data_IF_302892809491
#
_entry.id   IF_302892809491
#
_cell.length_a   1.000
_cell.length_b   1.000
_cell.length_c   1.000
_cell.angle_alpha   90.00
_cell.angle_beta   90.00
_cell.angle_gamma   90.00
#
_symmetry.space_group_name_H-M   'P 1'
#
loop_
_entity.id
_entity.type
_entity.pdbx_description
1 polymer ?
#
# COMPACT_ATOMS: atom_id res chain seq x y z
N UNK A 1 -18.21 -3.41 4.16
CA UNK A 1 -17.37 -4.35 3.29
C UNK A 1 -17.65 -4.73 2.24
N UNK A 2 -17.02 -4.18 0.37
CA UNK A 2 -16.74 -4.89 -0.79
C UNK A 2 -15.95 -5.69 -1.11
N UNK A 3 -16.52 -6.74 -1.87
CA UNK A 3 -15.05 -7.64 -2.08
C UNK A 3 -15.03 -7.42 -3.83
N UNK A 4 -13.91 -7.41 -4.32
CA UNK A 4 -13.63 -6.98 -5.89
C UNK A 4 -12.26 -8.12 -6.30
N UNK A 5 -12.62 -8.49 -7.60
CA UNK A 5 -11.47 -9.04 -8.61
C UNK A 5 -11.30 -8.14 -9.42
N UNK A 6 -10.02 -7.74 -9.65
CA UNK A 6 -9.63 -6.79 -10.86
C UNK A 6 -8.38 -7.12 -11.29
N UNK A 7 -7.66 -6.83 -12.53
CA UNK A 7 -6.90 -7.26 -13.05
C UNK A 7 -6.14 -6.20 -13.17
N UNK A 8 -4.69 -5.78 -12.55
CA UNK A 8 -3.94 -4.79 -12.49
C UNK A 8 -2.59 -5.57 -12.89
N UNK A 9 -1.69 -4.65 -13.78
CA UNK A 9 -0.31 -5.66 -14.34
C UNK A 9 -0.42 -6.94 -14.31
N UNK A 10 -1.39 -7.32 -15.55
CA UNK A 10 -1.65 -8.69 -15.78
C UNK A 10 -1.65 -9.53 -14.05
N UNK A 11 -2.03 -9.23 -13.19
CA UNK A 11 -1.94 -9.78 -12.00
C UNK A 11 -3.64 -9.58 -11.73
N UNK A 12 -4.41 -10.77 -11.51
CA UNK A 12 -5.66 -10.89 -10.81
C UNK A 12 -5.52 -10.68 -9.07
N UNK A 13 -6.04 -9.78 -8.73
CA UNK A 13 -6.12 -9.16 -7.42
C UNK A 13 -7.41 -9.21 -7.04
N UNK A 14 -7.38 -9.80 -5.83
CA UNK A 14 -8.54 -10.00 -5.06
C UNK A 14 -8.31 -8.66 -3.65
N UNK A 15 -9.37 -8.06 -3.68
CA UNK A 15 -9.20 -6.39 -3.39
C UNK A 15 -10.54 -6.66 -2.12
N UNK A 16 -10.58 -6.42 -1.01
CA UNK A 16 -11.35 -5.93 -0.05
C UNK A 16 -11.33 -4.55 0.40
N UNK A 17 -12.25 -3.95 0.25
CA UNK A 17 -12.35 -2.61 0.74
C UNK A 17 -13.57 -2.57 1.80
N UNK A 18 -13.02 -2.13 2.84
CA UNK A 18 -13.26 -1.96 4.64
C UNK A 18 -13.91 -0.24 4.86
N UNK A 19 -14.68 -0.22 4.90
CA UNK A 19 -15.52 1.05 5.94
C UNK A 19 -16.25 0.62 7.08
N UNK A 20 -15.50 -0.62 7.88
CA UNK A 20 -16.05 -0.78 8.97
C UNK A 20 -14.31 -0.73 9.56
N UNK A 21 -14.42 -0.02 10.99
CA UNK A 21 -12.97 -0.85 12.36
C UNK A 21 -12.93 -2.07 12.30
N UNK A 22 -14.28 -2.68 12.80
CA UNK A 22 -14.27 -4.09 13.74
C UNK A 22 -13.86 -5.09 12.81
N UNK A 23 -14.07 -4.92 11.20
CA UNK A 23 -13.48 -5.49 10.54
C UNK A 23 -12.18 -5.92 9.72
N UNK A 24 -11.50 -4.84 10.35
CA UNK A 24 -9.91 -4.43 10.01
C UNK A 24 -9.05 -5.81 10.63
N UNK A 25 -9.48 -6.27 11.89
CA UNK A 25 -8.29 -7.35 12.32
C UNK A 25 -8.59 -8.43 11.64
N UNK A 26 -9.86 -9.07 11.20
CA UNK A 26 -9.96 -10.48 10.58
C UNK A 26 -9.43 -10.07 9.37
N UNK A 27 -9.42 -9.08 8.34
CA UNK A 27 -8.89 -9.21 7.22
C UNK A 27 -7.30 -8.97 7.05
N UNK A 28 -6.57 -8.36 8.29
CA UNK A 28 -5.61 -8.41 8.26
C UNK A 28 -5.36 -9.92 8.89
N UNK A 29 -5.57 -10.51 9.24
CA UNK A 29 -5.18 -11.93 9.66
C UNK A 29 -5.46 -12.95 8.03
N UNK A 30 -6.33 -12.95 7.43
CA UNK A 30 -6.45 -13.20 5.94
C UNK A 30 -5.12 -12.25 5.07
N UNK A 31 -4.74 -11.17 5.27
CA UNK A 31 -3.89 -10.52 4.76
C UNK A 31 -2.03 -11.31 5.38
N UNK A 32 -1.85 -11.23 6.27
CA UNK A 32 -0.70 -12.26 6.90
C UNK A 32 -0.46 -13.60 6.44
N UNK A 33 -1.75 -14.57 5.96
CA UNK A 33 -1.79 -15.47 5.42
C UNK A 33 -1.29 -15.65 4.13
N UNK A 34 -1.18 -14.15 3.03
CA UNK A 34 -1.05 -13.80 2.12
C UNK A 34 0.64 -13.64 1.73
N UNK A 35 1.09 -13.46 2.52
CA UNK A 35 2.18 -12.69 2.52
C UNK A 35 3.29 -13.59 2.29
N UNK A 36 4.32 -13.56 1.23
CA UNK A 36 5.26 -14.24 0.49
C UNK A 36 6.75 -13.90 1.15
N UNK A 37 7.30 -14.81 1.30
CA UNK A 37 8.47 -14.61 1.56
C UNK A 37 9.68 -14.43 0.50
N UNK A 38 10.25 -13.16 0.59
CA UNK A 38 11.95 -12.98 -0.10
C UNK A 38 12.67 -12.82 0.15
N UNK A 39 13.91 -13.42 0.30
CA UNK A 39 14.85 -13.40 1.07
C UNK A 39 15.45 -13.22 2.48
N UNK A 40 14.06 -14.15 3.08
CA UNK A 40 13.93 -14.54 4.47
C UNK A 40 12.99 -13.16 4.93
N UNK A 41 12.68 -12.43 4.07
CA UNK A 41 11.32 -11.59 5.20
C UNK A 41 10.01 -11.83 4.75
N UNK A 42 9.22 -11.36 4.96
CA UNK A 42 7.92 -11.43 4.36
C UNK A 42 7.43 -10.49 3.60
N UNK A 43 6.89 -10.00 2.17
CA UNK A 43 6.92 -9.13 1.86
C UNK A 43 5.60 -8.66 1.32
N UNK A 44 4.95 -6.90 2.23
CA UNK A 44 4.14 -6.45 1.89
C UNK A 44 4.24 -5.31 1.08
N UNK A 45 3.28 -4.59 0.23
CA UNK A 45 3.54 -3.18 -0.11
C UNK A 45 2.15 -2.34 0.55
N UNK A 46 1.99 -1.23 0.44
CA UNK A 46 1.50 -0.05 0.89
C UNK A 46 1.27 1.42 0.06
N UNK A 47 -0.07 1.84 -0.24
CA UNK A 47 0.02 3.34 -0.41
C UNK A 47 -0.54 3.66 0.70
N UNK A 48 -0.64 5.35 0.29
CA UNK A 48 -1.93 6.14 1.26
C UNK A 48 -2.61 7.08 0.21
N UNK A 49 -4.06 7.13 0.54
CA UNK A 49 -3.94 8.31 -0.44
C UNK A 49 -5.05 9.13 0.27
N UNK A 50 -4.98 10.28 0.69
CA UNK A 50 -5.79 11.42 1.10
C UNK A 50 -6.56 12.27 -0.03
N UNK A 51 -7.81 11.96 0.57
CA UNK A 51 -9.23 12.71 0.10
C UNK A 51 -9.39 14.03 -0.40
N UNK A 52 -9.17 14.64 -1.18
CA UNK A 52 -8.92 16.09 -1.10
C UNK A 52 -9.54 16.71 -1.19
N UNK A 53 -11.30 16.85 -1.33
CA UNK A 53 -12.64 17.35 -0.94
C UNK A 53 -13.36 16.58 0.70
N UNK A 54 -12.59 16.15 1.12
CA UNK A 54 -13.34 15.48 2.16
C UNK A 54 -12.13 15.08 3.76
N UNK A 55 -11.73 16.65 3.82
CA UNK A 55 -10.69 16.44 5.25
C UNK A 55 -10.98 15.21 6.21
N UNK A 56 -9.51 15.24 6.57
CA UNK A 56 -9.63 13.99 8.15
C UNK A 56 -10.13 12.56 7.10
N UNK A 57 -10.19 12.47 5.82
CA UNK A 57 -10.64 10.91 5.53
C UNK A 57 -9.06 10.35 4.08
N UNK A 58 -8.90 9.47 4.81
CA UNK A 58 -8.07 8.88 3.96
C UNK A 58 -8.20 7.24 3.26
N UNK A 59 -7.70 6.69 2.18
CA UNK A 59 -7.38 5.74 2.30
C UNK A 59 -5.95 4.74 2.38
N UNK A 60 -5.93 3.74 3.34
CA UNK A 60 -4.77 3.15 3.30
C UNK A 60 -4.95 1.59 2.54
N UNK A 61 -3.89 1.26 1.88
CA UNK A 61 -3.88 0.31 1.02
C UNK A 61 -3.15 -0.52 1.41
N UNK A 62 -3.55 -1.63 1.71
CA UNK A 62 -1.96 -2.60 2.06
C UNK A 62 -2.54 -3.72 0.54
N UNK A 63 -1.13 -4.45 0.47
CA UNK A 63 -0.53 -5.61 -1.07
C UNK A 63 -0.13 -6.79 -0.22
N UNK A 64 -0.15 -7.36 -0.94
CA UNK A 64 0.57 -8.82 -0.29
C UNK A 64 -0.25 -10.00 -1.08
N UNK A 65 0.98 -10.63 -2.05
CA UNK A 65 1.21 -11.09 -3.22
C UNK A 65 -0.68 -10.93 -4.26
N UNK A 66 -1.48 -11.90 -3.77
CA UNK A 66 -2.86 -11.68 -5.23
C UNK A 66 -3.94 -10.61 -4.13
N UNK A 67 -3.66 -10.78 -2.73
CA UNK A 67 -4.48 -9.50 -1.86
C UNK A 67 -4.31 -8.34 -1.63
N UNK A 68 -4.97 -7.79 -1.63
CA UNK A 68 -5.52 -6.65 -1.16
C UNK A 68 -6.61 -6.09 -0.59
N UNK A 69 -5.99 -5.34 0.80
CA UNK A 69 -7.07 -4.56 1.63
C UNK A 69 -6.86 -3.11 1.55
N UNK A 70 -8.21 -2.34 1.36
CA UNK A 70 -8.34 -1.01 1.06
C UNK A 70 -9.11 -0.11 2.49
N UNK A 71 -8.57 0.09 3.37
CA UNK A 71 -8.91 0.77 4.74
C UNK A 71 -9.71 1.89 4.40
N UNK A 72 -10.88 2.26 4.65
CA UNK A 72 -11.56 3.78 4.73
C UNK A 72 -11.14 4.50 5.70
N UNK A 73 -9.79 5.27 6.11
CA UNK A 73 -9.88 5.88 7.26
C UNK A 73 -10.53 7.17 7.27
N UNK A 74 -11.16 7.06 8.58
CA UNK A 74 -12.11 8.21 8.84
C UNK A 74 -12.14 8.93 10.25
N UNK A 75 -12.32 10.41 10.35
CA UNK A 75 -12.24 11.30 11.67
C UNK A 75 -12.71 10.04 13.01
N UNK A 76 -13.54 9.62 12.96
CA UNK A 76 -14.51 8.63 14.04
C UNK A 76 -13.52 7.03 14.01
N UNK A 77 -13.10 6.45 13.19
CA UNK A 77 -12.25 5.12 13.31
C UNK A 77 -10.82 5.18 13.72
N UNK A 78 -10.89 6.08 14.57
CA UNK A 78 -9.30 6.18 15.36
C UNK A 78 -8.95 5.18 17.27
N UNK A 79 -9.63 3.75 16.88
CA UNK A 79 -9.36 2.99 17.01
C UNK A 79 -8.54 2.23 16.20
N UNK A 80 -7.70 2.66 15.56
CA UNK A 80 -6.76 1.73 14.69
C UNK A 80 -6.63 0.38 15.39
N UNK A 81 -7.00 -0.61 14.97
CA UNK A 81 -7.45 -1.57 15.73
C UNK A 81 -6.22 -2.41 15.56
N UNK A 82 -5.62 -3.14 16.69
CA UNK A 82 -4.40 -3.68 17.33
C UNK A 82 -3.38 -4.64 16.29
N UNK A 83 -4.73 -5.16 15.52
CA UNK A 83 -3.85 -5.77 14.66
C UNK A 83 -3.24 -5.05 13.02
N UNK A 84 -3.72 -4.17 12.94
CA UNK A 84 -3.45 -3.20 11.67
C UNK A 84 -2.33 -2.41 12.25
N UNK A 85 -1.92 -1.77 13.50
CA UNK A 85 -0.80 -1.64 13.99
C UNK A 85 0.08 -2.49 14.30
N UNK A 86 0.28 -3.61 14.63
CA UNK A 86 0.84 -4.62 14.53
C UNK A 86 1.45 -5.07 13.32
N UNK A 87 0.70 -5.15 12.07
CA UNK A 87 1.07 -5.41 11.13
C UNK A 87 1.72 -3.95 10.08
N UNK A 88 1.70 -3.18 10.37
CA UNK A 88 2.49 -1.91 9.64
C UNK A 88 3.65 -1.96 10.76
N UNK A 89 4.11 -2.21 11.84
CA UNK A 89 4.73 -2.07 12.40
C UNK A 89 6.35 -3.63 12.97
N UNK A 90 5.40 -4.01 11.76
CA UNK A 90 6.33 -5.76 12.66
C UNK A 90 7.68 -5.48 11.98
N UNK A 91 8.77 -6.03 12.47
CA UNK A 91 9.99 -5.85 11.76
C UNK A 91 10.60 -7.18 10.81
N UNK A 92 9.48 -8.15 10.92
CA UNK A 92 9.89 -9.61 10.36
C UNK A 92 8.99 -9.15 8.63
N UNK A 93 8.02 -8.24 8.51
CA UNK A 93 7.35 -7.45 7.35
C UNK A 93 8.30 -6.87 6.89
N UNK A 94 8.59 -6.74 5.65
CA UNK A 94 9.34 -5.69 4.45
C UNK A 94 8.19 -5.05 4.01
N UNK A 95 7.74 -4.14 4.91
CA UNK A 95 6.01 -3.35 4.44
C UNK A 95 6.69 -2.11 3.39
N UNK A 96 6.51 -1.87 1.71
CA UNK A 96 7.45 -1.26 1.22
C UNK A 96 6.14 -0.22 0.21
N UNK A 97 6.89 0.94 0.03
CA UNK A 97 5.92 1.75 -0.71
C UNK A 97 6.87 3.28 -1.18
N UNK A 98 6.00 3.76 -2.02
CA UNK A 98 6.36 5.19 -2.38
C UNK A 98 6.05 5.81 -1.18
N UNK A 99 6.94 6.35 -0.54
CA UNK A 99 6.80 7.54 0.71
C UNK A 99 7.90 8.66 0.77
N UNK A 100 7.00 9.72 0.84
CA UNK A 100 7.93 11.38 1.27
C UNK A 100 7.45 11.07 2.66
N UNK A 101 8.30 12.84 3.19
CA UNK A 101 8.56 12.62 4.36
C UNK A 101 6.72 13.55 5.05
N UNK A 102 6.05 13.63 4.07
CA UNK A 102 4.67 14.77 3.74
C UNK A 102 3.89 13.59 3.98
N UNK A 103 3.82 11.89 2.81
CA UNK A 103 2.92 10.96 2.76
C UNK A 103 2.88 10.25 4.38
N UNK A 104 4.25 10.17 5.13
CA UNK A 104 4.21 9.41 6.30
C UNK A 104 3.95 9.99 7.43
N UNK A 105 3.70 11.53 7.53
CA UNK A 105 3.21 12.60 8.27
C UNK A 105 1.38 12.88 7.96
N UNK A 106 1.29 12.55 6.94
CA UNK A 106 -0.39 12.48 6.90
C UNK A 106 -1.10 10.87 7.01
N UNK A 107 -0.32 10.18 6.71
CA UNK A 107 -0.47 8.45 7.39
C UNK A 107 -0.56 8.27 9.19
N UNK A 108 0.35 8.68 9.61
CA UNK A 108 0.45 8.93 11.10
C UNK A 108 -0.22 9.90 11.80
N UNK A 109 -1.14 10.89 11.61
CA UNK A 109 -2.42 11.71 11.66
C UNK A 109 -3.41 10.87 11.76
N UNK A 110 -3.33 10.35 10.27
CA UNK A 110 -4.90 9.54 9.95
C UNK A 110 -5.13 8.28 10.79
N UNK A 111 -3.64 7.50 11.43
CA UNK A 111 -3.75 6.21 12.47
C UNK A 111 -3.94 6.65 13.62
N UNK A 112 -4.04 8.03 14.35
CA UNK A 112 -3.76 8.51 15.52
C UNK A 112 -2.05 7.77 16.10
N UNK A 113 -1.16 7.98 15.29
CA UNK A 113 0.22 7.23 15.90
C UNK A 113 1.07 8.75 16.34
N UNK A 114 1.31 8.28 17.69
CA UNK A 114 2.03 9.23 18.61
C UNK A 114 3.52 9.32 18.38
N UNK A 115 4.13 8.01 17.97
CA UNK A 115 5.15 7.47 18.02
C UNK A 115 6.18 8.13 16.88
N UNK A 116 7.63 8.37 16.80
CA UNK A 116 8.11 9.19 16.09
C UNK A 116 8.73 8.25 14.50
N UNK A 117 8.09 6.68 14.80
CA UNK A 117 9.11 5.80 13.95
C UNK A 117 8.12 6.18 12.31
N UNK A 118 8.84 5.82 11.48
CA UNK A 118 8.66 6.40 10.03
C UNK A 118 7.53 4.39 10.06
N UNK A 119 6.78 4.15 8.85
CA UNK A 119 5.98 3.34 8.27
C UNK A 119 6.55 2.48 7.12
N UNK A 120 7.25 1.23 7.29
CA UNK A 120 7.90 0.92 6.04
C UNK A 120 9.05 1.16 5.38
N UNK A 121 9.41 0.52 4.20
CA UNK A 121 10.70 1.34 3.51
C UNK A 121 10.83 2.17 2.10
N UNK A 122 11.26 3.21 2.15
CA UNK A 122 11.23 3.64 0.56
C UNK A 122 11.16 2.63 -0.39
N UNK A 123 10.14 2.34 -1.60
CA UNK A 123 10.93 1.48 -2.41
C UNK A 123 12.01 2.06 -3.05
N UNK A 124 12.26 3.40 -3.32
CA UNK A 124 12.97 4.18 -4.06
C UNK A 124 14.82 3.70 -3.21
N UNK A 125 14.75 3.50 -1.60
CA UNK A 125 15.87 3.13 -1.26
C UNK A 125 16.49 1.41 -1.19
N UNK A 126 15.17 0.73 -1.36
CA UNK A 126 15.56 -0.76 -1.36
C UNK A 126 16.06 -0.44 -2.69
N UNK A 127 15.43 -0.23 -4.09
CA UNK A 127 15.78 -0.03 -5.57
C UNK A 127 17.44 -0.13 -5.15
N UNK A 128 17.63 1.58 -4.52
CA UNK A 128 18.90 1.84 -4.97
C UNK A 128 20.27 1.17 -3.90
N UNK A 129 19.50 0.45 -3.12
CA UNK A 129 20.54 -0.70 -2.31
C UNK A 129 20.71 -1.71 -2.85
N UNK A 130 19.55 -2.41 -3.25
CA UNK A 130 20.02 -3.91 -4.04
C UNK A 130 20.83 -3.47 -5.15
N UNK A 131 20.82 -2.39 -6.38
CA UNK A 131 21.05 -2.39 -7.43
C UNK A 131 22.23 -1.39 -7.04
N UNK A 132 22.68 -0.92 -6.21
CA UNK A 132 23.81 -0.33 -5.93
C UNK A 132 23.99 1.06 -6.61
N UNK A 133 22.47 1.59 -6.81
CA UNK A 133 22.66 2.66 -8.03
C UNK A 133 21.75 3.81 -7.10
N UNK A 134 23.07 4.75 -6.57
CA UNK A 134 22.19 5.57 -5.56
C UNK A 134 21.57 6.94 -5.83
N UNK A 135 21.64 6.96 -7.59
CA UNK A 135 20.68 8.48 -8.44
C UNK A 135 19.37 7.70 -8.35
N UNK A 136 19.01 6.57 -7.78
CA UNK A 136 17.54 6.05 -7.67
C UNK A 136 16.67 6.36 -6.69
N UNK A 137 17.30 7.20 -5.49
CA UNK A 137 16.83 7.47 -4.31
C UNK A 137 15.46 8.90 -4.40
N UNK A 138 15.78 9.32 -5.36
CA UNK A 138 15.08 10.57 -5.79
C UNK A 138 13.68 9.60 -7.54
N UNK A 139 14.10 8.61 -7.58
CA UNK A 139 12.77 8.00 -9.05
C UNK A 139 12.02 7.65 -8.47
N UNK A 140 10.81 8.29 -9.14
CA UNK A 140 9.17 7.84 -9.11
C UNK A 140 9.27 5.89 -9.28
N UNK A 141 7.81 5.66 -9.33
CA UNK A 141 7.75 4.81 -10.05
C UNK A 141 7.87 3.78 -11.71
N UNK A 142 7.72 5.00 -12.16
CA UNK A 142 8.18 4.62 -13.88
C UNK A 142 9.68 4.21 -13.89
N UNK A 143 10.31 5.25 -13.04
CA UNK A 143 11.64 5.00 -13.42
C UNK A 143 12.55 3.42 -12.56
N UNK A 144 11.31 3.42 -11.69
CA UNK A 144 11.84 1.65 -10.63
C UNK A 144 11.43 0.90 -11.27
N UNK A 145 10.31 0.71 -12.29
CA UNK A 145 9.74 -0.34 -12.88
C UNK A 145 10.62 -0.53 -13.96
N UNK A 146 11.15 0.37 -14.36
CA UNK A 146 11.53 0.47 -15.93
C UNK A 146 13.40 -0.38 -15.10
N UNK A 147 13.71 0.00 -13.85
CA UNK A 147 15.07 -1.25 -13.40
C UNK A 147 14.65 -2.67 -13.06
N UNK A 148 13.88 -3.14 -13.11
CA UNK A 148 13.79 -4.54 -12.69
C UNK A 148 12.49 -5.06 -14.13
N UNK A 149 12.65 -4.44 -15.31
CA UNK A 149 11.91 -4.99 -16.39
C UNK A 149 10.41 -4.91 -16.66
N UNK A 150 9.66 -4.29 -15.54
CA UNK A 150 8.53 -4.03 -15.19
C UNK A 150 8.07 -2.72 -16.54
N UNK A 151 6.46 -3.01 -17.14
CA UNK A 151 5.87 -2.13 -17.30
C UNK A 151 4.88 -1.54 -16.47
N UNK A 152 5.44 -0.18 -16.05
CA UNK A 152 4.52 0.79 -14.96
C UNK A 152 3.88 2.30 -15.61
N UNK A 153 3.01 2.47 -16.28
CA UNK A 153 2.37 3.56 -16.44
C UNK A 153 1.33 3.89 -15.35
N UNK A 154 1.27 5.44 -15.43
CA UNK A 154 0.43 5.79 -14.35
C UNK A 154 -1.01 5.64 -14.63
N UNK A 155 -2.08 5.55 -13.72
CA UNK A 155 -3.01 5.13 -14.29
C UNK A 155 -4.16 6.57 -14.42
N UNK A 156 -4.90 6.35 -15.66
CA UNK A 156 -5.60 7.88 -15.72
C UNK A 156 -6.34 8.01 -14.69
N UNK A 157 -6.14 9.52 -14.70
CA UNK A 157 -6.70 10.04 -13.66
C UNK A 157 -8.14 9.69 -12.76
N UNK A 158 -8.75 9.34 -11.62
CA UNK A 158 -9.98 9.18 -11.39
C UNK A 158 -10.42 10.14 -10.37
N UNK A 159 -11.37 11.16 -10.46
CA UNK A 159 -11.88 11.38 -9.47
C UNK A 159 -11.76 11.53 -8.33
N UNK A 160 -10.84 11.15 -7.22
CA UNK A 160 -10.87 11.01 -5.98
C UNK A 160 -12.18 11.45 -4.80
N UNK A 161 -13.26 12.40 -5.25
CA UNK A 161 -13.36 13.60 -4.30
C UNK A 161 -14.93 13.06 -3.62
N UNK A 162 -14.92 12.17 -4.23
CA UNK A 162 -16.63 11.25 -3.32
C UNK A 162 -16.14 10.03 -2.84
N UNK A 163 -14.69 9.66 -2.57
CA UNK A 163 -14.59 7.75 -2.12
C UNK A 163 -14.52 8.23 -0.83
N UNK A 164 -14.85 9.64 -0.02
CA UNK A 164 -14.95 9.13 1.40
C UNK A 164 -16.67 8.96 1.74
N UNK A 165 -17.00 7.47 2.33
CA UNK A 165 -18.06 6.54 2.69
C UNK A 165 -19.38 6.20 1.52
N UNK A 166 -18.38 5.58 0.28
CA UNK A 166 -19.34 5.45 -0.66
C UNK A 166 -18.31 3.91 -1.35
N UNK A 167 -19.31 2.87 -1.61
CA UNK A 167 -19.01 1.50 -2.21
C UNK A 167 -18.11 2.17 -3.33
N UNK A 168 -16.78 1.51 -3.27
CA UNK A 168 -16.01 1.83 -4.77
C UNK A 168 -16.81 1.14 -5.88
N UNK A 169 -16.61 1.50 -7.06
CA UNK A 169 -16.44 0.67 -8.03
C UNK A 169 -15.45 0.16 -8.74
N UNK A 170 -15.20 -1.60 -9.90
CA UNK A 170 -14.15 -2.14 -9.82
C UNK A 170 -13.27 -1.11 -10.68
N UNK A 171 -12.98 -0.24 -11.42
CA UNK A 171 -12.11 0.98 -11.95
C UNK A 171 -11.57 1.70 -10.64
N UNK A 172 -12.13 2.38 -9.97
CA UNK A 172 -12.12 2.54 -8.71
C UNK A 172 -10.78 2.14 -7.81
N UNK A 173 -11.36 0.83 -7.56
CA UNK A 173 -10.65 -0.36 -6.92
C UNK A 173 -8.95 -0.60 -7.78
N UNK A 174 -9.23 -0.62 -9.17
CA UNK A 174 -8.10 -0.93 -9.36
C UNK A 174 -7.19 0.19 -9.70
N UNK A 175 -7.90 1.81 -9.80
CA UNK A 175 -6.86 2.71 -9.55
C UNK A 175 -6.23 3.61 -8.13
N UNK A 176 -7.30 3.04 -7.17
CA UNK A 176 -6.57 3.08 -5.58
C UNK A 176 -5.21 1.93 -5.87
N UNK A 177 -6.01 0.33 -5.54
CA UNK A 177 -4.39 -0.42 -5.99
C UNK A 177 -3.22 -0.34 -6.75
N UNK A 178 -3.82 0.49 -7.96
CA UNK A 178 -2.20 0.34 -9.29
C UNK A 178 -1.48 0.96 -8.51
N UNK A 179 -0.70 1.71 -7.69
CA UNK A 179 0.76 1.91 -6.88
C UNK A 179 0.89 0.99 -6.24
N UNK A 180 0.29 0.76 -5.10
CA UNK A 180 1.13 -0.48 -4.13
C UNK A 180 0.81 -1.95 -4.75
N UNK A 181 0.03 -2.23 -5.86
CA UNK A 181 1.17 -3.57 -6.60
C UNK A 181 1.65 -3.13 -7.25
N UNK A 182 2.07 -1.93 -7.83
CA UNK A 182 3.07 -1.51 -8.73
C UNK A 182 4.99 -1.98 -7.61
N UNK A 183 4.18 -0.99 -6.55
CA UNK A 183 5.27 -1.23 -5.79
C UNK A 183 5.84 -2.92 -5.16
N UNK A 184 4.47 -3.66 -5.04
CA UNK A 184 4.95 -5.05 -4.13
C UNK A 184 5.81 -5.82 -5.52
N UNK A 185 5.33 -5.69 -6.78
CA UNK A 185 6.06 -6.15 -7.96
C UNK A 185 7.38 -5.93 -8.12
N UNK A 186 7.73 -4.62 -8.14
CA UNK A 186 8.90 -3.90 -8.05
C UNK A 186 9.64 -4.74 -6.72
N UNK A 187 9.44 -4.65 -5.63
CA UNK A 187 10.22 -4.86 -4.28
C UNK A 187 10.27 -6.03 -4.93
N UNK A 188 9.40 -7.52 -5.14
CA UNK A 188 9.38 -8.72 -5.01
C UNK A 188 10.73 -9.09 -6.21
N UNK A 189 10.49 -8.64 -7.26
CA UNK A 189 11.82 -8.63 -8.24
C UNK A 189 13.18 -7.98 -7.64
N UNK A 190 13.21 -7.26 -6.86
CA UNK A 190 14.44 -6.24 -6.42
C UNK A 190 14.90 -7.73 -5.29
N UNK A 191 13.82 -7.91 -4.85
CA UNK A 191 14.36 -8.81 -3.40
C UNK A 191 14.64 -10.27 -3.91
N UNK A 192 14.23 -11.00 -5.27
CA UNK A 192 14.78 -12.22 -5.56
C UNK A 192 15.96 -11.71 -6.08
N UNK A 193 16.67 -10.84 -6.49
CA UNK A 193 18.39 -10.90 -6.85
C UNK A 193 19.01 -10.81 -5.65
N UNK A 194 18.77 -10.83 -4.22
CA UNK A 194 19.40 -11.04 -2.99
C UNK A 194 19.67 -12.68 -2.92
#
# INVERSE_FOLDING_TARGET
MGHYEVEVHGIKVHASVLDNHVLVGDQIDGLWSSLNKFSGADLAAFDFKVIPKCPGTALLILFAGTRCLIVQLRDSVTQSSKSLMNFLTDEEVCLVGILDFMKNYELRRALAMTECAEIGVRLADLAARVLKKPHLLSRGLVDLAAEVDLFYNHPEKVELSEWAGRVLSHEEVKFVIHDACACYNIAANLLKQL
#
